data_IF_933248494586
#
_entry.id   IF_933248494586
#
_cell.length_a   1.000
_cell.length_b   1.000
_cell.length_c   1.000
_cell.angle_alpha   90.00
_cell.angle_beta   90.00
_cell.angle_gamma   90.00
#
_symmetry.space_group_name_H-M   'P 1'
#
loop_
_entity.id
_entity.type
_entity.pdbx_description
1 polymer ?
#
# COMPACT_ATOMS: atom_id res chain seq x y z
N UNK A 1 8.53 28.48 4.08
CA UNK A 1 9.03 28.57 5.57
C UNK A 1 7.73 27.80 6.01
N UNK A 2 8.74 26.87 6.93
CA UNK A 2 8.08 26.01 8.10
C UNK A 2 6.63 26.79 8.52
N UNK A 3 6.14 25.67 9.07
CA UNK A 3 4.78 26.69 9.98
C UNK A 3 4.80 26.22 11.18
N UNK A 4 5.37 26.64 12.48
CA UNK A 4 5.28 26.02 13.52
C UNK A 4 3.85 25.86 14.22
N UNK A 5 3.26 24.63 15.32
CA UNK A 5 2.68 24.59 15.83
C UNK A 5 2.25 25.51 16.70
N UNK A 6 2.93 26.57 17.57
CA UNK A 6 3.02 27.64 18.40
C UNK A 6 2.42 28.21 17.80
N UNK A 7 2.34 28.70 16.30
CA UNK A 7 1.54 29.75 15.63
C UNK A 7 0.05 29.22 15.45
N UNK A 8 -0.30 28.16 15.95
CA UNK A 8 -1.70 27.83 15.97
C UNK A 8 -2.17 28.17 17.44
N UNK A 9 -3.79 29.04 17.46
CA UNK A 9 -4.11 29.19 19.03
C UNK A 9 -4.75 27.63 19.46
N UNK A 10 -3.88 26.55 19.62
CA UNK A 10 -4.21 25.85 20.28
C UNK A 10 -3.95 26.29 21.66
N UNK A 11 -4.81 24.96 22.70
CA UNK A 11 -4.52 24.92 24.16
C UNK A 11 -2.95 24.37 24.57
N UNK A 12 -2.47 24.83 25.56
CA UNK A 12 -1.06 24.49 25.72
C UNK A 12 -0.81 22.70 26.18
N UNK A 13 -1.89 22.65 26.79
CA UNK A 13 -1.74 20.81 26.70
C UNK A 13 -1.86 19.84 25.63
N UNK A 14 -2.37 20.56 24.31
CA UNK A 14 -2.21 19.86 22.93
C UNK A 14 -0.76 20.14 22.45
N UNK A 15 -0.30 21.30 22.44
CA UNK A 15 0.68 22.02 22.09
C UNK A 15 1.89 20.72 22.70
N UNK A 16 1.61 20.34 23.90
CA UNK A 16 2.88 19.92 24.67
C UNK A 16 2.71 18.26 24.36
N UNK A 17 1.36 17.79 24.26
CA UNK A 17 1.18 16.28 23.42
C UNK A 17 1.88 16.30 22.72
N UNK A 18 1.42 16.99 21.43
CA UNK A 18 2.49 17.21 19.67
C UNK A 18 3.52 16.94 20.09
N UNK A 19 3.86 17.68 21.17
CA UNK A 19 5.49 17.88 21.23
C UNK A 19 6.50 16.85 21.64
N UNK A 20 5.49 16.17 22.75
CA UNK A 20 5.83 14.96 23.05
C UNK A 20 6.37 13.65 22.36
N UNK A 21 5.38 13.87 21.28
CA UNK A 21 5.19 13.12 19.66
C UNK A 21 5.93 13.38 18.74
N UNK A 22 6.82 13.81 19.03
CA UNK A 22 7.78 14.82 17.95
C UNK A 22 7.09 15.72 16.66
N UNK A 23 6.08 16.32 17.31
CA UNK A 23 5.99 17.17 16.03
C UNK A 23 6.15 18.96 16.35
N UNK A 24 7.15 19.31 15.28
CA UNK A 24 8.19 20.16 16.04
C UNK A 24 7.07 21.56 14.58
N UNK A 25 7.43 20.98 13.71
CA UNK A 25 6.76 21.14 12.08
C UNK A 25 5.56 21.19 11.81
N UNK A 26 4.68 22.06 11.26
CA UNK A 26 3.14 21.56 10.83
C UNK A 26 3.48 21.48 9.18
N UNK A 27 2.71 20.33 9.16
CA UNK A 27 2.48 19.49 7.52
C UNK A 27 1.95 21.01 6.56
N UNK A 28 2.21 21.08 5.18
CA UNK A 28 1.25 22.01 4.36
C UNK A 28 -0.05 21.68 4.59
N UNK A 29 -1.26 20.70 4.46
CA UNK A 29 -2.31 20.53 5.11
C UNK A 29 -2.51 21.32 6.19
N UNK A 30 -1.71 20.76 7.60
CA UNK A 30 -1.72 21.34 8.56
C UNK A 30 -1.50 22.45 8.67
N UNK A 31 -1.28 23.47 8.27
CA UNK A 31 -0.27 25.14 8.10
C UNK A 31 -1.77 25.75 7.69
N UNK A 32 -2.15 24.93 6.62
CA UNK A 32 -3.67 25.58 5.45
C UNK A 32 -4.75 25.44 6.09
N UNK A 33 -5.57 23.71 6.74
CA UNK A 33 -6.30 23.53 7.42
C UNK A 33 -6.59 24.21 9.05
N UNK A 34 -5.74 24.04 9.82
CA UNK A 34 -6.11 23.60 11.16
C UNK A 34 -6.55 25.44 11.40
N UNK A 35 -6.00 26.72 10.56
CA UNK A 35 -6.87 28.25 11.30
C UNK A 35 -8.06 28.29 10.54
N UNK A 36 -8.13 27.29 9.97
CA UNK A 36 -9.98 27.49 9.00
C UNK A 36 -10.73 26.55 10.20
N UNK A 37 -10.35 25.55 10.33
CA UNK A 37 -11.25 24.59 11.52
C UNK A 37 -11.41 25.63 12.90
N UNK A 38 -10.44 26.02 13.48
CA UNK A 38 -10.62 26.67 14.30
C UNK A 38 -11.38 27.78 14.56
N UNK A 39 -11.53 28.13 13.58
CA UNK A 39 -12.17 29.79 13.35
C UNK A 39 -14.11 29.06 12.35
N UNK A 40 -13.81 27.65 13.16
CA UNK A 40 -15.48 27.27 12.91
C UNK A 40 -15.78 27.13 11.37
N UNK A 41 -15.19 27.46 10.42
CA UNK A 41 -15.60 27.26 9.08
C UNK A 41 -15.41 26.17 8.46
N UNK A 42 -16.50 25.47 7.94
CA UNK A 42 -16.31 24.40 7.03
C UNK A 42 -14.81 24.84 6.12
N UNK A 43 -14.44 23.44 5.89
CA UNK A 43 -13.40 22.70 5.06
C UNK A 43 -13.89 21.75 4.18
N UNK A 44 -12.85 21.47 3.05
CA UNK A 44 -12.28 20.70 1.97
C UNK A 44 -11.09 20.64 1.73
N UNK A 45 -10.23 20.02 2.21
CA UNK A 45 -9.54 19.34 2.26
C UNK A 45 -8.99 18.34 1.21
N UNK A 46 -8.06 18.82 0.09
CA UNK A 46 -7.20 17.79 -0.94
C UNK A 46 -6.25 17.74 -0.18
N UNK A 47 -5.71 16.42 0.67
CA UNK A 47 -4.31 15.84 0.48
C UNK A 47 -4.12 14.20 0.35
N UNK A 48 -3.46 13.56 0.40
CA UNK A 48 -3.11 11.92 0.01
C UNK A 48 -2.99 11.71 1.96
N UNK A 49 -3.33 10.03 1.88
CA UNK A 49 -2.98 9.64 3.10
C UNK A 49 -1.18 9.64 4.07
N UNK A 50 -1.29 9.70 5.01
CA UNK A 50 0.16 10.28 5.23
C UNK A 50 0.51 11.63 5.32
N UNK A 51 -0.12 12.52 4.43
CA UNK A 51 0.06 13.58 4.40
C UNK A 51 -0.24 14.65 6.33
N UNK A 52 -0.69 14.07 6.88
CA UNK A 52 -1.02 14.47 8.34
C UNK A 52 -2.21 15.58 8.84
N UNK A 53 -3.18 14.61 7.81
CA UNK A 53 -4.72 15.57 8.02
C UNK A 53 -5.44 14.99 9.04
N UNK A 54 -4.90 13.93 9.77
CA UNK A 54 -5.87 12.94 11.33
C UNK A 54 -5.45 14.69 12.01
N UNK A 55 -4.17 14.47 12.49
CA UNK A 55 -3.69 16.27 13.09
C UNK A 55 -4.49 17.18 12.23
N UNK A 56 -4.26 17.52 11.52
CA UNK A 56 -5.07 18.78 10.73
C UNK A 56 -6.41 19.08 11.34
N UNK A 57 -7.20 18.09 11.08
CA UNK A 57 -8.37 18.19 12.04
C UNK A 57 -9.26 17.85 13.40
N UNK A 58 -8.05 16.46 13.81
CA UNK A 58 -8.18 16.04 14.93
C UNK A 58 -7.29 17.14 16.11
N UNK A 59 -6.80 17.98 16.03
CA UNK A 59 -5.83 19.43 17.21
C UNK A 59 -7.53 19.98 17.38
N UNK A 60 -7.64 20.86 16.08
CA UNK A 60 -8.90 21.43 16.17
C UNK A 60 -10.35 20.78 17.00
N UNK A 61 -10.51 19.57 16.76
CA UNK A 61 -11.29 18.64 17.27
C UNK A 61 -11.41 18.60 18.63
N UNK A 62 -10.53 18.15 19.13
CA UNK A 62 -10.19 18.24 20.28
C UNK A 62 -10.07 19.69 21.53
N UNK A 63 -9.49 20.44 20.55
CA UNK A 63 -9.91 21.91 21.03
C UNK A 63 -11.12 22.37 21.28
N UNK A 64 -11.99 22.14 20.69
CA UNK A 64 -13.87 22.85 20.93
C UNK A 64 -14.21 21.29 21.99
N UNK A 65 -13.49 20.25 22.31
CA UNK A 65 -14.90 19.49 23.06
C UNK A 65 -14.68 20.54 24.27
N UNK A 66 -15.77 20.12 24.91
CA UNK A 66 -16.18 20.06 26.32
C UNK A 66 -16.08 18.77 26.52
N UNK A 67 -14.96 18.62 27.70
CA UNK A 67 -14.93 16.91 28.58
C UNK A 67 -16.11 16.75 29.62
N UNK A 68 -16.62 18.09 30.25
CA UNK A 68 -17.59 17.78 31.36
C UNK A 68 -18.71 17.44 30.67
N UNK A 69 -19.32 17.55 29.34
CA UNK A 69 -20.62 16.83 28.68
C UNK A 69 -20.21 15.49 28.87
N UNK A 70 -21.49 14.45 29.18
CA UNK A 70 -21.40 12.90 28.60
C UNK A 70 -22.06 12.88 27.04
N UNK A 71 -22.35 13.73 26.21
CA UNK A 71 -22.90 14.30 25.31
C UNK A 71 -21.78 14.26 23.67
N UNK A 72 -22.32 13.63 22.88
CA UNK A 72 -21.04 13.29 21.18
C UNK A 72 -21.73 14.85 20.73
N UNK A 73 -20.22 15.24 20.85
CA UNK A 73 -19.87 16.69 20.32
C UNK A 73 -18.69 16.68 18.97
N UNK A 74 -18.49 15.25 18.99
CA UNK A 74 -17.15 15.46 17.42
C UNK A 74 -17.98 14.07 16.98
N UNK A 75 -18.00 13.43 15.70
CA UNK A 75 -18.15 12.90 14.97
C UNK A 75 -17.51 12.39 13.67
N UNK A 76 -16.39 11.63 13.77
CA UNK A 76 -15.59 11.78 12.21
C UNK A 76 -15.90 10.29 11.79
N UNK A 77 -16.45 10.10 10.60
CA UNK A 77 -16.72 9.42 9.75
C UNK A 77 -15.26 8.75 9.02
N UNK A 78 -14.91 7.54 8.77
CA UNK A 78 -13.87 6.59 8.12
C UNK A 78 -14.08 5.46 7.18
N UNK A 79 -13.85 5.26 6.53
CA UNK A 79 -14.26 4.27 5.22
C UNK A 79 -14.10 2.72 6.01
N UNK A 80 -13.30 2.53 6.52
CA UNK A 80 -12.92 1.10 6.71
C UNK A 80 -12.87 1.23 8.72
N UNK A 81 -12.95 0.05 8.92
CA UNK A 81 -12.72 -0.55 10.66
C UNK A 81 -11.17 0.20 11.00
N UNK A 82 -10.11 -0.67 10.05
CA UNK A 82 -8.73 -0.31 10.14
C UNK A 82 -8.43 1.37 10.94
N UNK A 83 -9.13 1.94 9.66
CA UNK A 83 -8.94 3.30 9.84
C UNK A 83 -9.55 3.84 11.31
N UNK A 84 -10.87 3.85 11.31
CA UNK A 84 -11.13 4.14 12.41
C UNK A 84 -10.73 3.63 13.72
N UNK A 85 -10.25 2.69 14.06
CA UNK A 85 -9.13 2.25 14.91
C UNK A 85 -8.08 3.70 14.53
N UNK A 86 -7.18 3.72 13.54
CA UNK A 86 -6.27 4.37 13.29
C UNK A 86 -6.22 6.22 13.96
N UNK A 87 -7.67 6.83 13.75
CA UNK A 87 -8.03 7.64 14.00
C UNK A 87 -8.47 7.77 15.17
N UNK A 88 -9.24 6.93 15.93
CA UNK A 88 -9.17 6.92 17.15
C UNK A 88 -7.80 6.82 17.94
N UNK A 89 -6.82 5.80 17.83
CA UNK A 89 -5.85 6.34 18.41
C UNK A 89 -5.12 7.58 18.54
N UNK A 90 -4.84 7.55 17.10
CA UNK A 90 -4.29 9.18 16.88
C UNK A 90 -5.23 10.18 17.82
N UNK A 91 -6.02 10.52 17.75
CA UNK A 91 -7.22 11.42 18.31
C UNK A 91 -6.35 10.93 20.16
N UNK A 92 -6.54 9.80 20.73
CA UNK A 92 -6.35 9.66 21.99
C UNK A 92 -4.69 9.92 22.52
N UNK A 93 -4.21 9.75 21.98
CA UNK A 93 -2.85 10.33 21.10
C UNK A 93 -2.42 11.58 21.51
N UNK A 94 -2.94 12.48 20.60
CA UNK A 94 -3.22 13.70 20.70
C UNK A 94 -3.72 14.41 21.84
N UNK A 95 -4.78 13.94 22.37
CA UNK A 95 -5.94 14.25 23.94
C UNK A 95 -4.74 13.92 24.43
N UNK A 96 -3.69 13.72 25.20
CA UNK A 96 -3.17 12.97 25.75
C UNK A 96 -3.59 13.34 27.56
N UNK A 97 -3.35 13.81 28.21
CA UNK A 97 -3.87 14.24 29.71
C UNK A 97 -5.10 14.42 29.77
N UNK A 98 -6.20 14.86 28.16
CA UNK A 98 -7.19 15.39 28.53
C UNK A 98 -8.41 14.50 29.06
N UNK A 99 -9.74 14.74 29.83
CA UNK A 99 -10.21 14.05 29.70
C UNK A 99 -11.65 14.02 29.18
N UNK A 100 -11.46 13.93 28.07
CA UNK A 100 -12.14 13.25 26.72
C UNK A 100 -12.18 11.87 26.54
N UNK A 101 -13.39 11.36 26.30
CA UNK A 101 -13.97 9.89 26.36
C UNK A 101 -14.15 10.06 25.14
N UNK A 102 -13.31 9.19 24.19
CA UNK A 102 -13.60 8.60 22.52
C UNK A 102 -13.93 7.28 22.41
N UNK A 103 -14.65 6.55 21.54
CA UNK A 103 -15.02 5.52 21.29
C UNK A 103 -15.06 4.86 19.44
N UNK A 104 -14.47 4.16 18.90
CA UNK A 104 -14.51 3.92 17.58
C UNK A 104 -15.74 2.73 17.45
N UNK A 105 -16.67 3.04 16.57
CA UNK A 105 -17.86 2.35 16.10
C UNK A 105 -17.67 1.79 14.68
N UNK A 106 -18.30 0.49 14.60
CA UNK A 106 -17.61 -0.20 13.24
C UNK A 106 -18.61 -1.65 13.15
N UNK A 107 -18.65 -1.87 11.74
CA UNK A 107 -19.54 -3.26 11.26
C UNK A 107 -18.44 -4.26 12.12
N UNK A 108 -19.27 -5.52 12.40
CA UNK A 108 -18.36 -6.73 12.25
C UNK A 108 -17.86 -7.09 13.67
N UNK A 109 -17.96 -5.68 14.71
CA UNK A 109 -18.03 -6.17 16.13
C UNK A 109 -19.69 -6.69 17.11
N UNK A 110 -19.35 -7.02 17.60
CA UNK A 110 -20.23 -6.81 18.73
C UNK A 110 -21.14 -6.00 19.22
N UNK A 111 -22.64 -5.54 19.27
CA UNK A 111 -23.16 -4.15 19.55
C UNK A 111 -23.06 -3.51 21.35
N UNK A 112 -22.78 -5.07 22.05
CA UNK A 112 -22.89 -4.95 23.39
C UNK A 112 -22.10 -3.57 23.94
N UNK A 113 -20.69 -4.12 23.85
CA UNK A 113 -19.40 -3.18 23.61
C UNK A 113 -19.64 -1.74 23.38
N UNK A 114 -20.04 -1.43 21.97
CA UNK A 114 -20.38 -0.02 21.52
C UNK A 114 -21.54 0.57 22.73
N UNK A 115 -22.43 -0.08 22.65
CA UNK A 115 -24.06 0.29 23.20
C UNK A 115 -23.50 0.41 25.51
N UNK A 116 -23.17 -0.24 25.71
CA UNK A 116 -22.14 0.47 26.92
C UNK A 116 -21.27 1.44 26.47
N UNK A 117 -20.49 1.77 25.92
CA UNK A 117 -19.60 2.76 25.85
C UNK A 117 -20.96 3.98 25.12
N UNK A 118 -22.01 3.60 24.60
CA UNK A 118 -22.56 5.51 24.17
C UNK A 118 -23.41 5.53 25.43
N UNK A 119 -23.60 4.54 26.11
CA UNK A 119 -24.42 4.25 27.28
C UNK A 119 -23.89 5.48 28.54
N UNK A 120 -22.81 5.36 28.59
CA UNK A 120 -21.33 5.89 29.85
C UNK A 120 -21.49 6.87 28.97
N UNK A 121 -21.66 7.69 28.09
CA UNK A 121 -21.64 8.92 27.59
C UNK A 121 -19.97 9.10 27.33
N UNK A 122 -19.66 9.59 25.55
CA UNK A 122 -18.53 10.02 24.78
C UNK A 122 -18.85 11.00 23.95
N UNK A 123 -17.71 11.81 23.96
CA UNK A 123 -17.50 13.09 23.45
C UNK A 123 -16.97 13.14 21.94
N UNK A 124 -16.42 11.93 22.16
CA UNK A 124 -15.76 11.29 20.51
C UNK A 124 -16.18 10.38 20.04
N UNK A 125 -17.31 10.51 18.72
CA UNK A 125 -17.22 8.99 17.86
C UNK A 125 -16.31 8.68 16.80
N UNK A 126 -15.25 7.92 16.46
CA UNK A 126 -14.94 7.67 15.40
C UNK A 126 -15.78 6.33 14.67
N UNK A 127 -16.20 6.44 13.31
CA UNK A 127 -16.87 4.98 12.82
C UNK A 127 -16.93 5.24 11.22
N UNK A 128 -17.78 3.94 10.92
CA UNK A 128 -17.56 3.25 9.68
C UNK A 128 -19.37 3.89 9.44
N UNK A 129 -19.43 4.56 8.31
CA UNK A 129 -21.11 5.08 7.88
C UNK A 129 -21.77 3.87 8.43
N UNK A 130 -22.32 2.73 7.61
CA UNK A 130 -23.40 2.15 7.83
C UNK A 130 -23.37 1.59 9.44
N UNK A 131 -22.03 1.50 10.49
CA UNK A 131 -22.53 1.14 11.87
C UNK A 131 -23.18 2.56 12.50
N UNK A 132 -22.96 3.69 12.21
CA UNK A 132 -22.73 4.34 12.49
C UNK A 132 -24.49 5.01 12.24
N UNK A 133 -25.17 4.99 11.48
CA UNK A 133 -26.36 5.23 11.18
C UNK A 133 -26.91 4.27 11.62
N UNK A 134 -26.68 3.09 11.72
CA UNK A 134 -27.06 1.96 12.41
C UNK A 134 -27.94 2.24 13.91
N UNK A 135 -26.79 2.84 14.75
CA UNK A 135 -26.67 3.27 15.90
C UNK A 135 -27.56 4.74 15.98
N UNK A 136 -27.41 5.48 15.02
CA UNK A 136 -28.60 6.61 14.98
C UNK A 136 -30.25 6.19 14.66
N UNK A 137 -30.65 5.33 13.91
CA UNK A 137 -31.67 4.64 14.07
C UNK A 137 -32.00 3.93 14.94
N UNK A 138 -31.42 3.58 15.85
CA UNK A 138 -31.53 2.69 17.29
C UNK A 138 -32.06 3.49 18.17
N UNK A 139 -31.78 5.16 17.82
CA UNK A 139 -31.79 5.80 19.07
C UNK A 139 -30.69 5.48 19.92
N UNK A 140 -29.33 4.54 19.67
CA UNK A 140 -28.34 4.61 20.77
C UNK A 140 -27.45 5.54 20.58
N UNK A 141 -27.15 6.27 19.25
CA UNK A 141 -26.11 7.21 19.23
C UNK A 141 -27.02 8.48 18.87
N UNK A 142 -26.93 10.11 19.98
CA UNK A 142 -27.66 10.73 19.77
C UNK A 142 -26.32 12.06 19.43
N UNK A 143 -26.71 12.90 18.19
CA UNK A 143 -25.71 13.62 17.73
C UNK A 143 -26.32 15.61 18.05
N UNK A 144 -27.38 15.18 18.78
CA UNK A 144 -28.17 16.56 18.79
C UNK A 144 -27.24 17.57 19.54
N UNK A 145 -26.06 17.39 20.29
CA UNK A 145 -25.16 18.61 20.84
C UNK A 145 -23.87 18.53 19.77
N UNK A 146 -24.01 18.02 18.56
CA UNK A 146 -22.90 17.79 17.60
C UNK A 146 -22.39 19.04 16.94
N UNK A 147 -20.91 19.25 17.66
CA UNK A 147 -20.34 20.92 17.29
C UNK A 147 -19.64 20.34 15.48
N UNK A 148 -18.81 19.27 15.66
CA UNK A 148 -18.25 18.73 14.14
C UNK A 148 -18.44 17.34 13.81
N UNK A 149 -18.42 17.15 12.45
CA UNK A 149 -18.39 16.28 11.66
C UNK A 149 -17.60 16.27 10.97
N UNK A 150 -16.74 14.80 10.49
CA UNK A 150 -15.34 15.09 9.79
C UNK A 150 -15.71 13.97 8.62
N UNK A 151 -15.06 13.97 7.41
CA UNK A 151 -15.19 12.76 6.76
C UNK A 151 -13.76 12.90 6.50
N UNK A 152 -13.47 11.78 6.81
CA UNK A 152 -12.34 11.35 6.38
C UNK A 152 -11.71 10.21 4.99
N UNK A 153 -11.46 10.21 4.40
CA UNK A 153 -11.03 9.43 2.76
C UNK A 153 -12.47 9.55 2.28
N UNK A 154 -13.20 10.41 2.18
CA UNK A 154 -14.46 10.78 1.43
C UNK A 154 -14.91 9.86 -0.11
N UNK A 155 -13.72 10.39 -0.89
CA UNK A 155 -13.56 9.55 -2.38
C UNK A 155 -13.05 7.82 -2.03
N UNK A 156 -12.57 7.44 -0.75
CA UNK A 156 -12.70 5.67 -0.42
C UNK A 156 -14.71 5.51 -0.13
N UNK A 157 -14.75 6.45 0.47
CA UNK A 157 -16.19 5.81 1.56
C UNK A 157 -17.46 5.94 0.11
N UNK A 158 -17.11 6.23 -0.81
CA UNK A 158 -17.61 6.47 -2.28
C UNK A 158 -17.56 4.99 -2.93
N UNK A 159 -16.32 4.75 -3.00
CA UNK A 159 -15.59 4.15 -3.51
C UNK A 159 -16.45 2.18 -3.30
N UNK A 160 -16.77 2.72 -1.77
CA UNK A 160 -17.39 1.37 -1.23
C UNK A 160 -18.62 1.64 -1.16
N UNK A 161 -19.33 2.24 -1.51
CA UNK A 161 -21.25 2.30 -1.68
C UNK A 161 -21.44 3.02 -0.91
N UNK A 162 -20.47 4.02 0.33
CA UNK A 162 -21.26 4.04 1.30
C UNK A 162 -21.68 5.34 1.71
N UNK A 163 -21.96 6.31 0.19
CA UNK A 163 -22.07 7.87 -0.12
C UNK A 163 -23.63 7.93 0.42
N UNK A 164 -24.60 6.44 0.24
CA UNK A 164 -25.71 7.27 0.78
C UNK A 164 -26.13 7.07 2.90
N UNK A 165 -25.00 5.97 2.96
CA UNK A 165 -24.74 6.20 4.46
C UNK A 165 -24.69 7.31 5.08
N UNK A 166 -23.18 8.19 4.23
CA UNK A 166 -22.92 9.17 4.88
C UNK A 166 -23.88 10.27 4.35
N UNK A 167 -24.85 10.31 3.40
CA UNK A 167 -26.10 11.23 3.43
C UNK A 167 -26.93 11.02 4.40
N UNK A 168 -26.96 10.59 4.83
CA UNK A 168 -28.06 10.00 6.01
C UNK A 168 -27.46 10.29 7.28
N UNK A 169 -26.04 10.08 7.47
CA UNK A 169 -25.69 10.62 9.00
C UNK A 169 -25.62 11.80 8.76
N UNK A 170 -25.41 12.86 7.19
CA UNK A 170 -25.43 14.09 7.55
C UNK A 170 -26.71 14.78 7.85
N UNK A 171 -27.57 14.03 7.27
CA UNK A 171 -29.03 14.73 7.53
C UNK A 171 -29.73 14.82 9.10
N UNK A 172 -29.38 13.31 9.82
CA UNK A 172 -29.14 13.08 11.25
C UNK A 172 -28.39 14.05 11.72
N UNK A 173 -27.48 14.91 11.44
CA UNK A 173 -27.05 15.77 12.38
C UNK A 173 -27.60 17.53 12.53
N UNK A 174 -27.44 17.83 13.39
CA UNK A 174 -27.94 18.88 14.11
C UNK A 174 -27.39 20.60 12.37
N UNK A 175 -28.80 21.04 12.45
CA UNK A 175 -28.12 23.07 12.02
C UNK A 175 -26.96 23.34 12.64
N UNK A 176 -25.87 23.98 11.72
CA UNK A 176 -24.91 24.50 12.97
C UNK A 176 -23.74 24.03 13.06
N UNK A 177 -23.68 22.74 13.12
CA UNK A 177 -22.69 21.85 13.03
C UNK A 177 -21.60 22.28 11.81
N UNK A 178 -19.87 22.27 12.60
CA UNK A 178 -18.83 22.30 11.38
C UNK A 178 -18.54 21.12 10.59
N UNK A 179 -18.37 21.27 9.69
CA UNK A 179 -18.21 19.64 8.31
C UNK A 179 -16.82 20.11 7.63
N UNK A 180 -15.86 19.00 7.97
CA UNK A 180 -14.88 19.26 7.59
C UNK A 180 -14.50 17.91 6.72
N UNK A 181 -14.66 18.37 5.34
CA UNK A 181 -14.21 17.04 4.69
C UNK A 181 -12.97 16.79 3.76
N UNK A 182 -12.09 15.01 4.18
CA UNK A 182 -10.94 15.58 3.80
C UNK A 182 -10.90 14.01 2.27
N UNK A 183 -10.70 14.71 1.39
CA UNK A 183 -10.17 13.15 0.37
C UNK A 183 -8.94 13.85 -0.96
N UNK A 184 -8.51 12.34 -0.81
CA UNK A 184 -7.78 12.41 -2.26
C UNK A 184 -7.72 13.43 -3.66
N UNK A 185 -9.25 12.63 -3.69
CA UNK A 185 -10.35 12.97 -5.31
C UNK A 185 -11.07 13.95 -4.56
N UNK A 186 -11.80 14.41 -5.92
CA UNK A 186 -13.21 15.01 -5.52
C UNK A 186 -14.21 14.57 -6.98
N UNK A 187 -14.58 13.70 -7.13
CA UNK A 187 -15.50 12.75 -7.69
C UNK A 187 -16.72 13.54 -7.48
N UNK A 188 -17.49 13.60 -8.76
CA UNK A 188 -19.00 14.15 -8.93
C UNK A 188 -19.88 14.48 -7.72
N UNK A 189 -19.84 12.94 -7.50
CA UNK A 189 -20.99 12.18 -6.27
C UNK A 189 -19.96 13.24 -5.06
N UNK A 190 -18.87 13.43 -4.50
CA UNK A 190 -18.42 13.58 -3.22
C UNK A 190 -18.63 15.56 -3.25
N UNK A 191 -18.28 16.14 -4.23
CA UNK A 191 -18.71 17.56 -4.90
C UNK A 191 -20.55 17.91 -4.78
N UNK A 192 -21.24 17.05 -4.76
CA UNK A 192 -22.50 16.94 -4.70
C UNK A 192 -22.94 16.93 -3.34
N UNK A 193 -22.03 16.22 -2.51
CA UNK A 193 -22.18 16.04 -0.99
C UNK A 193 -21.97 17.69 -0.50
N UNK A 194 -20.55 17.65 -0.62
CA UNK A 194 -19.89 19.10 -0.30
C UNK A 194 -20.68 20.25 -0.64
N UNK A 195 -21.40 20.50 -1.99
CA UNK A 195 -22.06 21.38 -2.47
C UNK A 195 -23.72 21.35 -1.84
N UNK A 196 -23.67 20.36 -1.18
CA UNK A 196 -25.80 20.37 -0.41
C UNK A 196 -25.27 20.97 1.40
N UNK A 197 -24.25 20.27 1.60
CA UNK A 197 -23.88 19.91 3.09
C UNK A 197 -23.23 21.10 3.72
N UNK A 198 -22.43 21.72 3.39
CA UNK A 198 -20.81 22.20 3.12
C UNK A 198 -21.68 24.21 3.59
N UNK A 199 -21.14 24.77 3.92
CA UNK A 199 -21.84 25.85 3.92
C UNK A 199 -20.55 26.91 3.92
N UNK A 200 -20.25 27.58 2.70
CA UNK A 200 -18.87 28.65 2.44
C UNK A 200 -17.73 28.05 2.68
N UNK A 201 -17.16 26.72 2.20
CA UNK A 201 -16.06 25.62 2.91
C UNK A 201 -14.90 26.88 2.12
N UNK A 202 -13.88 26.60 3.21
CA UNK A 202 -12.25 27.07 2.65
C UNK A 202 -12.11 25.60 1.66
N UNK A 203 -11.11 25.83 0.84
CA UNK A 203 -10.68 25.02 0.10
C UNK A 203 -9.47 25.03 0.10
N UNK A 204 -9.04 24.13 0.70
CA UNK A 204 -7.52 23.77 1.24
C UNK A 204 -6.78 22.50 0.25
N UNK A 205 -6.10 22.74 -0.36
CA UNK A 205 -5.76 22.24 -1.75
C UNK A 205 -3.90 22.05 -1.66
N UNK A 206 -3.54 20.77 -0.97
CA UNK A 206 -1.82 21.11 -1.45
C UNK A 206 -1.78 20.29 -2.20
N UNK A 207 -0.75 21.53 -3.20
CA UNK A 207 -0.44 20.69 -4.23
C UNK A 207 1.03 20.18 -3.65
N UNK A 208 1.03 18.91 -4.48
CA UNK A 208 2.53 18.09 -3.73
C UNK A 208 3.50 18.85 -4.14
N UNK A 209 4.19 19.39 -3.39
CA UNK A 209 6.16 18.49 -3.45
C UNK A 209 5.92 17.40 -3.95
N UNK A 210 6.80 17.49 -4.86
CA UNK A 210 6.95 16.05 -5.71
C UNK A 210 6.84 14.92 -4.74
N UNK A 211 5.84 13.94 -5.24
CA UNK A 211 5.84 12.76 -4.58
C UNK A 211 6.77 12.27 -3.73
N UNK A 212 6.94 11.71 -2.56
CA UNK A 212 7.93 11.36 -1.68
C UNK A 212 8.39 10.18 -2.42
N UNK A 213 8.37 9.46 -3.51
CA UNK A 213 8.68 8.62 -4.57
C UNK A 213 10.28 8.52 -4.55
N UNK A 214 10.72 10.00 -3.96
CA UNK A 214 12.37 10.06 -4.24
C UNK A 214 13.10 9.32 -3.90
N UNK A 215 12.57 8.55 -2.94
CA UNK A 215 13.04 7.28 -2.27
C UNK A 215 13.20 6.25 -2.22
N UNK A 216 12.01 5.82 -3.37
CA UNK A 216 11.58 4.56 -3.75
C UNK A 216 12.03 4.10 -5.17
N UNK A 217 12.76 2.85 -5.14
CA UNK A 217 13.36 2.88 -6.68
C UNK A 217 11.78 1.97 -7.33
N UNK A 218 11.63 2.39 -8.51
CA UNK A 218 10.70 1.64 -9.02
C UNK A 218 11.57 1.46 -10.08
N UNK A 219 10.64 -0.49 -10.67
CA UNK A 219 11.35 -1.03 -11.40
C UNK A 219 9.82 -1.44 -12.20
N UNK A 220 9.74 -2.09 -13.75
CA UNK A 220 8.97 -2.79 -14.03
C UNK A 220 9.35 -4.17 -15.02
N UNK A 221 8.50 -5.08 -14.38
CA UNK A 221 9.35 -6.59 -15.61
C UNK A 221 7.88 -6.57 -16.84
N UNK A 222 8.65 -6.88 -17.74
CA UNK A 222 7.77 -7.60 -18.84
C UNK A 222 7.53 -8.99 -18.69
N UNK A 223 5.99 -9.57 -18.31
CA UNK A 223 5.66 -10.87 -17.34
C UNK A 223 4.65 -11.20 -17.85
N UNK A 224 4.10 -12.62 -19.33
CA UNK A 224 2.51 -12.86 -19.40
C UNK A 224 2.13 -13.54 -18.25
N UNK A 225 1.16 -13.41 -17.95
CA UNK A 225 0.04 -13.87 -17.23
C UNK A 225 0.67 -15.43 -16.25
N UNK A 226 0.76 -16.50 -17.60
CA UNK A 226 0.66 -17.80 -16.71
C UNK A 226 2.42 -17.67 -16.03
N UNK A 227 3.33 -16.53 -16.08
CA UNK A 227 4.61 -16.80 -15.68
C UNK A 227 4.67 -15.68 -14.99
N UNK A 228 3.31 -15.09 -13.83
CA UNK A 228 4.18 -14.54 -12.96
C UNK A 228 4.40 -14.71 -11.45
N UNK A 229 3.96 -16.05 -11.27
CA UNK A 229 4.35 -17.16 -9.99
C UNK A 229 5.70 -17.45 -10.55
N UNK A 230 6.19 -17.68 -11.83
CA UNK A 230 7.83 -17.82 -11.49
C UNK A 230 8.78 -16.61 -11.80
N UNK A 231 8.13 -15.30 -12.18
CA UNK A 231 8.83 -14.33 -12.15
C UNK A 231 8.99 -13.76 -10.69
N UNK A 232 8.12 -13.91 -9.77
CA UNK A 232 8.44 -13.92 -9.01
C UNK A 232 9.24 -14.19 -7.76
N UNK A 233 8.75 -15.57 -8.20
CA UNK A 233 10.06 -16.59 -7.49
C UNK A 233 11.74 -15.67 -7.49
N UNK A 234 11.69 -16.10 -9.09
CA UNK A 234 12.95 -15.50 -9.59
C UNK A 234 13.79 -13.83 -8.97
N UNK A 235 12.94 -13.36 -8.65
CA UNK A 235 13.43 -12.05 -8.00
C UNK A 235 13.27 -12.03 -7.08
N UNK A 236 12.33 -12.93 -6.27
CA UNK A 236 12.50 -13.57 -4.53
C UNK A 236 14.17 -14.19 -4.24
N UNK A 237 14.56 -14.89 -5.21
CA UNK A 237 15.52 -16.00 -5.15
C UNK A 237 17.14 -15.10 -5.68
N UNK A 238 16.98 -14.29 -6.27
CA UNK A 238 18.00 -12.82 -6.86
C UNK A 238 18.50 -12.04 -5.54
N UNK A 239 17.41 -11.52 -5.52
CA UNK A 239 17.46 -9.93 -4.72
C UNK A 239 17.05 -10.18 -3.08
N UNK A 240 17.37 -11.07 -2.29
CA UNK A 240 17.34 -11.00 -1.00
C UNK A 240 16.93 -9.46 -0.25
N UNK A 241 15.20 -9.60 0.44
CA UNK A 241 15.02 -8.35 1.03
C UNK A 241 15.06 -8.91 1.98
N UNK A 242 14.74 -7.73 3.09
CA UNK A 242 13.38 -8.31 4.30
C UNK A 242 12.62 -7.98 3.89
N UNK A 243 11.16 -8.00 4.35
CA UNK A 243 9.71 -7.92 4.18
C UNK A 243 9.22 -7.74 2.97
N UNK A 244 8.79 -8.43 1.92
CA UNK A 244 8.12 -8.11 0.96
C UNK A 244 6.59 -8.26 0.70
N UNK A 245 6.07 -7.37 0.59
CA UNK A 245 4.90 -7.34 0.20
C UNK A 245 4.25 -7.42 -1.38
N UNK A 246 3.63 -8.59 -1.69
CA UNK A 246 3.07 -8.57 -2.82
C UNK A 246 1.68 -8.15 -3.03
N UNK A 247 1.08 -7.63 -3.76
CA UNK A 247 -0.06 -7.42 -4.56
C UNK A 247 -0.99 -7.95 -5.35
N UNK A 248 -1.56 -8.49 -5.39
CA UNK A 248 -2.17 -9.45 -6.18
C UNK A 248 -4.26 -9.13 -5.86
N UNK A 249 -4.65 -9.16 -7.24
CA UNK A 249 -6.14 -8.47 -8.03
C UNK A 249 -6.96 -9.86 -7.06
N UNK A 250 -7.18 -10.54 -6.94
CA UNK A 250 -8.04 -11.69 -6.22
C UNK A 250 -7.41 -12.22 -5.07
N UNK A 251 -8.54 -12.84 -3.85
CA UNK A 251 -8.46 -13.73 -2.73
C UNK A 251 -7.56 -14.98 -3.30
N UNK A 252 -8.13 -15.35 -4.06
CA UNK A 252 -8.27 -17.10 -4.49
C UNK A 252 -6.61 -16.28 -5.25
N UNK A 253 -6.29 -15.50 -5.89
CA UNK A 253 -4.71 -15.53 -6.27
C UNK A 253 -4.06 -15.39 -5.26
N UNK A 254 -4.50 -14.62 -4.38
CA UNK A 254 -3.38 -14.51 -3.14
C UNK A 254 -2.94 -16.04 -1.99
N UNK A 255 -3.66 -16.64 -2.25
CA UNK A 255 -3.74 -18.10 -1.68
C UNK A 255 -2.71 -18.62 -2.43
N UNK A 256 -3.52 -19.22 -3.75
CA UNK A 256 -2.85 -19.47 -4.82
C UNK A 256 -1.15 -19.38 -4.58
N UNK A 257 -1.16 -18.04 -4.44
CA UNK A 257 0.51 -17.86 -4.88
C UNK A 257 0.98 -18.15 -3.20
N UNK A 258 0.47 -17.80 -2.52
CA UNK A 258 1.73 -18.26 -0.84
C UNK A 258 1.51 -19.89 -0.92
N UNK A 259 0.38 -20.77 -1.56
CA UNK A 259 0.95 -21.95 -1.88
C UNK A 259 1.87 -22.58 -2.57
N UNK A 260 1.74 -21.74 -3.57
CA UNK A 260 2.80 -21.88 -4.36
C UNK A 260 4.77 -21.68 -4.37
N UNK A 261 4.39 -20.76 -3.52
CA UNK A 261 5.68 -20.12 -2.55
C UNK A 261 6.32 -21.45 -1.49
N UNK A 262 5.54 -21.32 -0.71
CA UNK A 262 5.72 -22.08 0.08
C UNK A 262 6.04 -23.43 0.29
N UNK A 263 5.13 -24.96 -1.05
CA UNK A 263 5.67 -25.81 -2.04
C UNK A 263 7.71 -25.54 -2.63
N UNK A 264 8.41 -24.42 -2.51
CA UNK A 264 9.06 -23.99 -2.81
C UNK A 264 9.77 -23.81 -2.12
N UNK A 265 9.14 -23.35 -0.67
CA UNK A 265 10.36 -23.47 0.45
C UNK A 265 10.60 -21.85 0.65
N UNK A 266 9.56 -21.08 0.51
CA UNK A 266 9.63 -19.83 0.69
C UNK A 266 8.61 -19.32 1.57
N UNK A 267 9.25 -18.83 2.33
CA UNK A 267 7.95 -18.56 3.79
C UNK A 267 7.13 -16.88 3.60
N UNK A 268 5.97 -18.27 2.81
CA UNK A 268 4.77 -16.50 2.45
C UNK A 268 3.71 -16.66 3.19
N UNK A 269 3.01 -16.06 3.30
CA UNK A 269 1.47 -16.06 3.56
C UNK A 269 0.55 -15.49 2.89
N UNK A 270 -0.91 -15.23 2.85
CA UNK A 270 -1.75 -15.06 2.59
C UNK A 270 -2.26 -13.52 2.92
N UNK A 271 -3.27 -12.56 2.60
CA UNK A 271 -3.83 -11.83 3.27
C UNK A 271 -4.92 -11.02 3.01
N UNK A 272 -5.95 -11.69 2.91
CA UNK A 272 -7.47 -11.32 2.02
C UNK A 272 -8.73 -11.07 3.07
N UNK A 273 -9.38 -10.18 2.66
CA UNK A 273 -10.92 -10.11 3.11
C UNK A 273 -11.42 -11.18 4.13
N UNK A 274 -11.33 -13.07 3.64
CA UNK A 274 -11.86 -13.96 4.34
C UNK A 274 -11.21 -14.22 5.82
N UNK A 275 -10.47 -13.77 6.15
CA UNK A 275 -9.44 -14.05 7.32
C UNK A 275 -10.27 -13.03 8.41
N UNK A 276 -10.12 -13.88 9.33
CA UNK A 276 -10.67 -13.20 10.86
C UNK A 276 -9.61 -12.26 11.67
N UNK A 277 -10.23 -11.40 12.11
CA UNK A 277 -9.33 -10.32 12.78
C UNK A 277 -7.87 -10.89 13.31
N UNK A 278 -8.41 -12.37 14.14
CA UNK A 278 -7.30 -13.09 14.94
C UNK A 278 -6.14 -13.58 14.12
N UNK A 279 -6.64 -14.37 12.75
CA UNK A 279 -5.85 -14.30 12.18
C UNK A 279 -5.40 -13.29 11.25
N UNK A 280 -5.33 -12.62 10.66
CA UNK A 280 -4.83 -11.44 10.34
C UNK A 280 -3.91 -10.92 11.50
N UNK A 281 -4.35 -10.51 12.62
CA UNK A 281 -3.02 -10.01 13.56
C UNK A 281 -2.00 -11.19 13.66
N UNK A 282 -2.33 -12.58 13.23
CA UNK A 282 -0.96 -13.58 13.85
C UNK A 282 -0.49 -13.31 12.51
N UNK A 283 -0.68 -13.15 11.47
CA UNK A 283 -0.25 -12.99 9.93
C UNK A 283 0.68 -11.68 10.39
N UNK A 284 0.13 -10.83 10.08
CA UNK A 284 1.05 -9.64 10.82
C UNK A 284 2.23 -9.98 11.69
N UNK A 285 2.07 -10.89 12.53
CA UNK A 285 3.06 -10.38 14.22
C UNK A 285 4.21 -11.31 13.19
N UNK A 286 3.80 -12.76 12.45
CA UNK A 286 4.66 -13.37 11.57
C UNK A 286 5.91 -13.00 10.59
N UNK A 287 5.15 -11.87 10.14
CA UNK A 287 5.86 -10.62 9.24
C UNK A 287 6.69 -9.98 10.60
N UNK A 288 6.24 -9.43 11.84
CA UNK A 288 7.18 -8.78 12.38
C UNK A 288 8.58 -9.10 12.91
N UNK A 289 8.09 -10.87 13.37
CA UNK A 289 9.15 -11.49 14.18
C UNK A 289 9.85 -12.04 13.38
N UNK A 290 10.06 -12.01 11.98
CA UNK A 290 10.19 -12.88 10.37
C UNK A 290 10.50 -13.82 10.23
N UNK A 291 9.35 -14.85 11.10
CA UNK A 291 8.85 -16.05 10.27
C UNK A 291 8.51 -16.00 8.93
N UNK A 292 8.20 -15.24 8.85
CA UNK A 292 7.84 -14.80 7.01
C UNK A 292 8.50 -13.78 6.49
N UNK A 293 8.85 -14.26 5.34
CA UNK A 293 9.31 -12.90 4.44
C UNK A 293 8.58 -12.83 3.41
N UNK A 294 7.60 -13.25 2.98
CA UNK A 294 6.55 -12.54 1.83
C UNK A 294 5.42 -12.75 2.32
N UNK A 295 4.38 -11.36 1.94
CA UNK A 295 3.07 -11.41 2.40
C UNK A 295 2.31 -10.81 0.83
N UNK A 296 1.05 -12.00 0.87
CA UNK A 296 0.60 -11.75 -0.50
C UNK A 296 -0.82 -10.94 -0.47
N UNK A 297 -1.08 -9.85 -0.62
CA UNK A 297 -2.44 -9.13 0.01
C UNK A 297 -3.17 -8.46 -1.20
N UNK A 298 -4.70 -8.53 -0.93
CA UNK A 298 -4.83 -7.44 -1.57
C UNK A 298 -5.21 -5.93 -0.79
N UNK A 299 -6.07 -5.26 -2.42
CA UNK A 299 -5.39 -4.06 -2.03
C UNK A 299 -6.33 -3.29 -0.48
N UNK A 300 -7.32 -4.27 -0.21
CA UNK A 300 -8.12 -4.11 0.76
C UNK A 300 -8.01 -4.79 1.91
N UNK A 301 -6.61 -5.56 2.00
CA UNK A 301 -6.65 -6.34 3.35
C UNK A 301 -5.16 -5.62 3.37
N UNK A 302 -4.52 -5.26 2.33
CA UNK A 302 -3.35 -3.91 2.94
C UNK A 302 -3.39 -2.50 3.58
N UNK A 303 -4.97 -2.36 3.03
CA UNK A 303 -4.81 -0.90 3.87
C UNK A 303 -4.94 -0.98 5.35
N UNK A 304 -4.36 0.15 5.96
CA UNK A 304 -4.20 0.32 7.59
C UNK A 304 -3.40 -0.72 7.96
N UNK A 305 -2.55 -1.44 7.30
CA UNK A 305 -1.51 -1.98 8.10
C UNK A 305 -0.36 -1.36 7.77
N UNK A 306 0.13 -1.00 9.39
CA UNK A 306 1.40 -0.72 10.12
C UNK A 306 2.21 -1.82 10.36
N UNK A 307 3.16 -1.39 9.08
CA UNK A 307 4.20 -2.58 8.70
C UNK A 307 5.24 -1.22 8.51
N UNK A 308 6.41 -1.59 9.75
CA UNK A 308 7.02 -0.20 9.42
C UNK A 308 8.56 -0.79 9.29
N UNK A 309 8.65 -2.40 8.71
CA UNK A 309 9.41 -2.98 7.85
C UNK A 309 9.63 -3.54 6.57
N UNK A 310 8.81 -2.66 5.65
CA UNK A 310 8.82 -3.51 4.43
C UNK A 310 10.13 -3.26 3.58
N UNK A 311 10.86 -3.91 2.92
CA UNK A 311 11.66 -3.29 2.45
C UNK A 311 11.28 -3.36 0.73
N UNK A 312 10.66 -4.31 0.19
CA UNK A 312 9.93 -4.57 -1.06
C UNK A 312 8.67 -4.51 -0.98
N UNK A 313 8.30 -4.02 -2.23
CA UNK A 313 7.00 -3.92 -3.01
C UNK A 313 6.62 -4.52 -4.21
N UNK A 314 5.94 -5.77 -4.22
CA UNK A 314 6.14 -6.37 -5.89
C UNK A 314 4.39 -6.25 -6.32
N UNK A 315 3.94 -5.31 -7.38
CA UNK A 315 2.97 -5.23 -7.91
C UNK A 315 2.70 -6.42 -8.80
N UNK A 316 2.34 -7.39 -8.18
CA UNK A 316 1.87 -8.80 -9.11
C UNK A 316 0.86 -8.49 -10.13
N UNK A 317 -0.20 -7.95 -10.00
CA UNK A 317 -1.12 -7.17 -10.89
C UNK A 317 -0.97 -5.46 -10.33
N UNK A 318 -0.50 -5.01 -12.30
CA UNK A 318 -0.84 -3.74 -12.06
C UNK A 318 -2.28 -2.67 -11.29
N UNK A 319 -2.63 -2.24 -10.74
CA UNK A 319 -3.37 -1.67 -10.70
C UNK A 319 -4.16 -0.40 -11.61
N UNK A 320 -5.14 -0.84 -11.43
CA UNK A 320 -6.03 0.41 -12.87
C UNK A 320 -5.99 1.49 -12.53
N UNK A 321 -5.20 2.51 -11.37
CA UNK A 321 -5.28 3.83 -10.99
C UNK A 321 -3.98 4.67 -10.75
N UNK A 322 -3.61 5.60 -10.72
CA UNK A 322 -2.55 5.90 -10.18
C UNK A 322 -2.87 6.39 -8.27
N UNK A 323 -3.98 6.14 -7.75
CA UNK A 323 -3.61 6.76 -6.37
C UNK A 323 -3.08 5.35 -5.90
N UNK A 324 -4.14 4.05 -6.15
CA UNK A 324 -3.93 2.90 -5.87
C UNK A 324 -2.43 2.67 -6.11
N UNK A 325 -1.59 2.74 -7.20
CA UNK A 325 -0.68 2.20 -7.25
C UNK A 325 0.90 3.39 -6.19
N UNK A 326 0.16 4.30 -6.35
CA UNK A 326 1.00 5.36 -5.16
C UNK A 326 0.74 4.67 -3.47
N UNK A 327 -0.48 4.45 -3.40
CA UNK A 327 -0.68 3.48 -2.03
C UNK A 327 -0.03 1.85 -1.73
N UNK A 328 0.09 1.30 -3.15
CA UNK A 328 0.85 0.49 -2.69
C UNK A 328 2.44 0.34 -2.54
N UNK A 329 3.20 1.00 -3.51
CA UNK A 329 4.05 0.93 -3.45
C UNK A 329 4.79 1.80 -1.90
N UNK A 330 4.24 3.06 -1.53
CA UNK A 330 3.95 3.91 -0.06
C UNK A 330 3.64 2.91 1.29
N UNK A 331 4.10 1.39 0.56
CA UNK A 331 4.25 0.70 1.91
C UNK A 331 5.81 0.36 2.05
N UNK A 332 6.35 0.50 1.14
CA UNK A 332 8.05 1.21 1.33
C UNK A 332 8.58 2.19 1.59
N UNK A 333 9.81 2.26 1.87
CA UNK A 333 10.39 3.45 1.66
C UNK A 333 10.28 4.88 3.03
N UNK A 334 9.82 3.89 4.13
CA UNK A 334 8.51 4.83 5.07
C UNK A 334 10.27 5.81 5.64
N UNK A 335 9.68 6.77 6.67
CA UNK A 335 10.71 7.07 7.18
C UNK A 335 12.72 7.69 6.54
N UNK A 336 12.35 7.97 5.82
CA UNK A 336 13.46 7.82 4.97
C UNK A 336 14.02 6.93 4.51
N UNK A 337 13.43 5.95 4.35
CA UNK A 337 14.93 4.84 4.03
C UNK A 337 14.35 4.40 2.85
N UNK A 338 15.57 3.76 1.84
CA UNK A 338 15.29 3.45 0.35
C UNK A 338 14.10 2.04 0.19
N UNK A 339 13.49 2.28 -0.51
CA UNK A 339 12.62 0.63 -0.75
C UNK A 339 12.61 0.59 -2.29
N UNK A 340 12.23 -0.29 -2.73
CA UNK A 340 12.38 -0.94 -4.26
C UNK A 340 10.82 -1.72 -4.06
N UNK A 341 10.15 -1.09 -5.43
CA UNK A 341 8.76 -1.26 -6.05
C UNK A 341 9.14 -2.12 -7.04
N UNK A 342 8.58 -3.09 -7.58
CA UNK A 342 8.67 -3.88 -8.36
C UNK A 342 7.23 -4.03 -9.08
N UNK A 343 6.78 -3.99 -10.40
CA UNK A 343 5.64 -4.22 -11.29
C UNK A 343 6.01 -4.83 -12.19
N UNK A 344 5.06 -6.15 -12.24
CA UNK A 344 5.00 -6.85 -13.46
C UNK A 344 3.51 -6.43 -14.26
N UNK A 345 3.99 -6.25 -15.60
CA UNK A 345 3.21 -5.45 -16.82
C UNK A 345 3.05 -6.88 -17.77
N UNK A 346 1.81 -7.00 -18.57
CA UNK A 346 1.60 -8.22 -19.13
C UNK A 346 1.81 -7.20 -20.32
N UNK A 347 1.65 -7.62 -21.79
CA UNK A 347 1.75 -7.01 -23.21
C UNK A 347 0.73 -6.22 -22.87
N UNK A 348 -0.41 -6.50 -22.94
CA UNK A 348 -1.40 -5.37 -22.71
C UNK A 348 -1.67 -4.44 -21.85
N UNK A 349 -0.83 -4.45 -21.24
CA UNK A 349 -0.57 -3.20 -19.60
C UNK A 349 0.28 -2.48 -20.05
N UNK A 350 1.18 -2.26 -21.37
CA UNK A 350 1.71 -1.68 -21.44
C UNK A 350 1.44 -0.07 -21.24
N UNK A 351 -0.04 0.04 -22.43
CA UNK A 351 -0.64 1.40 -22.08
C UNK A 351 -1.19 2.03 -20.75
N UNK A 352 -1.68 1.34 -19.71
CA UNK A 352 -1.44 1.60 -18.68
C UNK A 352 -0.21 2.01 -17.63
N UNK A 353 0.69 1.32 -18.18
CA UNK A 353 2.19 2.24 -17.61
C UNK A 353 2.74 3.28 -18.21
N UNK A 354 2.55 3.65 -19.14
CA UNK A 354 2.51 4.71 -19.88
C UNK A 354 1.42 6.28 -19.37
N UNK A 355 0.47 5.79 -19.17
CA UNK A 355 -0.51 6.61 -17.84
C UNK A 355 0.06 6.33 -16.60
N UNK A 356 0.46 5.40 -16.07
CA UNK A 356 1.20 5.75 -14.77
C UNK A 356 2.30 6.82 -15.09
N UNK A 357 3.35 6.24 -15.80
CA UNK A 357 5.00 7.00 -15.81
C UNK A 357 4.16 8.80 -16.12
N UNK A 358 3.48 9.06 -17.13
CA UNK A 358 3.04 10.50 -17.52
C UNK A 358 2.29 10.97 -16.35
N UNK A 359 1.51 10.34 -15.16
CA UNK A 359 0.44 10.78 -14.19
C UNK A 359 1.67 11.22 -13.00
N UNK A 360 2.63 10.13 -12.59
CA UNK A 360 4.12 10.50 -11.57
C UNK A 360 5.09 11.20 -12.29
N UNK A 361 4.99 11.55 -13.47
CA UNK A 361 5.85 12.51 -13.84
C UNK A 361 7.59 12.14 -13.42
N UNK A 362 7.69 10.39 -13.58
CA UNK A 362 9.03 10.00 -12.98
C UNK A 362 8.75 8.78 -14.44
N UNK A 363 9.51 8.29 -14.80
CA UNK A 363 10.28 6.73 -15.54
C UNK A 363 10.14 6.03 -14.82
N UNK A 364 9.93 4.74 -14.75
CA UNK A 364 9.62 3.87 -14.14
C UNK A 364 10.72 3.00 -15.04
N UNK A 365 11.62 2.32 -14.02
CA UNK A 365 13.12 1.49 -14.86
C UNK A 365 12.54 0.26 -15.32
N UNK A 366 12.70 -0.12 -16.69
CA UNK A 366 12.42 -1.62 -17.23
C UNK A 366 13.53 -2.71 -16.51
N UNK A 367 13.27 -3.68 -15.76
CA UNK A 367 14.16 -4.27 -15.55
C UNK A 367 13.98 -6.10 -16.28
N UNK A 368 15.14 -6.49 -16.76
CA UNK A 368 14.64 -7.89 -16.94
C UNK A 368 14.34 -9.54 -16.10
N UNK A 369 13.69 -9.96 -16.74
CA UNK A 369 13.54 -11.03 -15.54
C UNK A 369 14.54 -11.80 -15.38
N UNK A 370 14.90 -12.66 -13.95
CA UNK A 370 16.25 -12.68 -13.59
C UNK A 370 16.43 -13.83 -14.23
N UNK A 371 17.63 -14.27 -14.78
CA UNK A 371 17.64 -15.44 -15.50
C UNK A 371 18.33 -16.51 -14.41
N UNK A 372 18.46 -18.21 -15.16
CA UNK A 372 18.64 -19.04 -13.83
C UNK A 372 20.34 -18.91 -13.53
N UNK A 373 21.68 -17.97 -14.62
CA UNK A 373 22.51 -17.97 -13.79
C UNK A 373 22.64 -16.47 -12.74
N UNK A 374 21.72 -15.94 -12.93
CA UNK A 374 21.36 -14.84 -12.01
C UNK A 374 21.30 -15.31 -10.56
N UNK A 375 20.08 -16.80 -10.41
CA UNK A 375 19.87 -16.96 -9.27
C UNK A 375 20.67 -18.14 -8.91
N UNK A 376 21.19 -18.66 -9.34
CA UNK A 376 22.76 -19.42 -9.03
C UNK A 376 23.66 -19.00 -8.54
N UNK A 377 24.24 -17.58 -9.15
CA UNK A 377 25.05 -16.91 -8.56
C UNK A 377 24.75 -16.26 -7.20
N UNK A 378 23.35 -15.57 -7.00
CA UNK A 378 22.70 -15.33 -5.75
C UNK A 378 22.86 -16.70 -4.35
N UNK A 379 22.23 -17.73 -5.13
CA UNK A 379 22.60 -18.43 -4.00
C UNK A 379 24.02 -19.20 -4.09
N UNK A 380 24.87 -19.03 -4.56
CA UNK A 380 26.17 -19.42 -4.10
C UNK A 380 26.96 -18.21 -3.44
N UNK A 381 26.72 -16.68 -3.64
CA UNK A 381 26.93 -15.62 -2.88
C UNK A 381 26.53 -15.72 -1.24
N UNK A 382 24.85 -16.05 -1.28
CA UNK A 382 24.59 -16.17 0.13
C UNK A 382 25.03 -17.81 0.59
N UNK A 383 25.58 -18.76 0.20
CA UNK A 383 26.28 -20.07 0.57
C UNK A 383 27.83 -19.22 1.12
N UNK A 384 28.40 -18.82 0.51
CA UNK A 384 29.72 -18.30 0.54
C UNK A 384 29.31 -17.56 1.78
N UNK A 385 28.34 -16.68 2.23
CA UNK A 385 28.67 -15.77 3.40
C UNK A 385 28.03 -16.11 4.84
N UNK A 386 26.88 -17.46 4.50
CA UNK A 386 26.74 -18.55 5.40
C UNK A 386 27.68 -19.04 5.92
N UNK A 387 28.75 -19.57 4.82
CA UNK A 387 30.03 -20.56 5.54
C UNK A 387 30.85 -19.65 6.07
N UNK A 388 31.26 -18.45 6.01
CA UNK A 388 32.53 -17.67 6.50
C UNK A 388 32.21 -17.44 7.73
N UNK A 389 30.35 -16.79 8.16
CA UNK A 389 29.63 -16.41 9.14
C UNK A 389 29.84 -17.44 10.21
N UNK A 390 29.47 -18.84 9.85
CA UNK A 390 28.91 -19.83 10.84
C UNK A 390 30.89 -19.91 11.13
N UNK A 391 31.83 -19.84 10.64
CA UNK A 391 33.60 -20.18 11.10
C UNK A 391 33.63 -19.24 12.56
N UNK A 392 32.85 -18.24 12.94
CA UNK A 392 33.26 -17.06 13.83
C UNK A 392 32.37 -17.60 14.76
N UNK A 393 32.00 -18.94 14.81
CA UNK A 393 31.24 -19.26 16.32
C UNK A 393 31.75 -20.57 17.09
N UNK A 394 31.41 -20.18 18.73
CA UNK A 394 31.94 -21.22 19.57
C UNK A 394 31.84 -22.79 19.88
N UNK A 395 30.50 -23.07 18.76
CA UNK A 395 30.69 -24.62 18.31
C UNK A 395 31.55 -25.33 17.84
N UNK A 396 32.94 -24.23 18.03
CA UNK A 396 34.51 -24.81 16.67
C UNK A 396 35.15 -25.53 17.48
N UNK A 397 34.91 -26.26 18.91
CA UNK A 397 35.82 -27.26 19.33
C UNK A 397 34.84 -28.57 19.51
N UNK A 398 34.01 -28.98 19.41
CA UNK A 398 33.48 -30.13 19.48
C UNK A 398 33.36 -30.15 17.63
N UNK A 399 33.31 -29.62 16.94
CA UNK A 399 33.29 -29.88 15.44
C UNK A 399 34.49 -29.97 15.08
N UNK A 400 35.97 -29.42 15.57
CA UNK A 400 37.25 -30.10 15.56
C UNK A 400 37.98 -30.99 15.73
N UNK A 401 37.12 -31.46 17.07
CA UNK A 401 37.56 -32.81 17.34
C UNK A 401 36.97 -33.92 16.07
N UNK A 402 35.82 -33.66 15.89
CA UNK A 402 34.86 -34.60 14.94
C UNK A 402 35.77 -34.80 13.69
N UNK A 403 36.19 -33.37 12.86
CA UNK A 403 36.99 -32.81 12.18
C UNK A 403 38.27 -34.04 12.26
N UNK A 404 39.17 -34.32 12.98
CA UNK A 404 40.43 -34.71 13.35
C UNK A 404 40.09 -36.33 13.56
N UNK A 405 38.86 -36.87 14.26
CA UNK A 405 38.25 -37.92 13.84
C UNK A 405 38.06 -38.25 12.73
N UNK A 406 37.87 -37.76 11.61
CA UNK A 406 37.33 -38.17 10.33
C UNK A 406 38.00 -38.08 9.49
N UNK A 407 39.28 -37.39 10.04
CA UNK A 407 40.71 -37.27 8.90
C UNK A 407 41.80 -38.10 9.93
N UNK A 408 41.34 -38.94 10.57
CA UNK A 408 41.85 -39.97 11.20
C UNK A 408 41.80 -41.06 10.60
N UNK A 409 40.41 -41.30 11.01
CA UNK A 409 39.64 -42.70 10.00
C UNK A 409 39.78 -42.77 8.60
N UNK A 410 39.73 -41.77 8.14
CA UNK A 410 40.37 -41.10 6.63
C UNK A 410 41.31 -41.36 5.93
N UNK A 411 41.71 -41.44 4.67
CA UNK A 411 43.11 -41.28 4.16
C UNK A 411 42.39 -39.65 3.50
N UNK A 412 41.72 -39.32 3.42
CA UNK A 412 41.33 -37.63 2.61
C UNK A 412 41.87 -36.52 3.43
N UNK A 413 42.62 -35.52 2.74
CA UNK A 413 42.87 -34.77 3.15
C UNK A 413 41.34 -33.62 3.29
N UNK A 414 42.42 -32.60 4.17
CA UNK A 414 40.99 -31.68 4.91
C UNK A 414 40.17 -30.83 3.95
N UNK A 415 41.15 -30.83 2.79
CA UNK A 415 40.34 -30.08 1.37
C UNK A 415 39.46 -30.74 0.89
N UNK A 416 39.77 -32.07 0.51
CA UNK A 416 38.28 -32.93 -0.27
C UNK A 416 36.88 -32.99 0.86
N UNK A 417 37.50 -33.00 2.41
CA UNK A 417 36.44 -32.84 3.18
C UNK A 417 35.69 -31.66 3.39
N UNK A 418 36.87 -30.63 2.93
CA UNK A 418 35.93 -29.64 2.73
C UNK A 418 35.01 -29.11 1.79
N UNK A 419 35.99 -29.71 0.43
CA UNK A 419 34.94 -29.57 -0.70
C UNK A 419 33.80 -30.82 -0.64
N UNK A 420 33.45 -32.20 -0.11
CA UNK A 420 32.38 -32.69 0.09
C UNK A 420 31.21 -31.96 0.82
N UNK A 421 31.71 -31.58 2.55
CA UNK A 421 31.36 -30.94 3.00
C UNK A 421 29.89 -29.48 2.29
N UNK A 422 30.86 -28.69 1.62
CA UNK A 422 30.26 -28.09 0.74
C UNK A 422 29.47 -28.54 -0.16
N UNK A 423 29.79 -29.48 -0.85
CA UNK A 423 28.93 -30.20 -2.22
C UNK A 423 27.86 -31.07 -1.53
N UNK A 424 27.51 -31.26 -0.04
CA UNK A 424 26.49 -32.17 0.54
C UNK A 424 26.00 -30.58 0.86
N UNK A 425 26.25 -29.85 2.04
CA UNK A 425 25.19 -28.66 1.79
C UNK A 425 24.99 -27.85 0.48
N UNK A 426 25.01 -28.05 -0.38
CA UNK A 426 24.60 -27.42 -1.60
C UNK A 426 23.64 -28.26 -2.11
N UNK A 427 23.84 -29.42 -2.18
CA UNK A 427 22.80 -30.51 -2.87
C UNK A 427 21.37 -30.64 -2.11
N UNK A 428 22.06 -30.59 -0.13
CA UNK A 428 20.71 -30.38 0.65
C UNK A 428 19.80 -29.33 0.52
N UNK A 429 20.22 -28.40 0.25
CA UNK A 429 19.63 -26.95 -0.07
C UNK A 429 19.46 -26.54 -1.38
N UNK A 430 19.92 -27.57 -1.96
CA UNK A 430 19.23 -27.45 -3.90
C UNK A 430 20.06 -26.30 -5.01
N UNK A 431 21.08 -26.12 -4.19
CA UNK A 431 22.35 -24.93 -4.78
C UNK A 431 23.27 -25.57 -5.90
N UNK A 432 22.97 -24.86 -6.83
CA UNK A 432 24.08 -25.67 -8.40
C UNK A 432 25.16 -24.52 -7.89
N UNK A 433 26.23 -25.60 -7.66
CA UNK A 433 27.25 -25.10 -7.66
C UNK A 433 28.03 -24.70 -8.75
N UNK A 434 27.93 -25.72 -9.90
CA UNK A 434 28.34 -25.95 -11.63
C UNK A 434 28.00 -24.41 -12.00
N UNK A 435 29.00 -23.96 -12.69
CA UNK A 435 29.37 -23.04 -14.39
C UNK A 435 28.32 -23.71 -15.08
N UNK A 436 27.31 -22.95 -15.60
CA UNK A 436 26.71 -23.37 -17.07
C UNK A 436 25.60 -23.12 -16.81
N UNK A 437 24.89 -22.40 -15.66
CA UNK A 437 23.40 -21.85 -16.15
C UNK A 437 22.43 -20.92 -17.37
N UNK A 438 21.60 -20.91 -17.70
CA UNK A 438 21.68 -20.28 -18.75
C UNK A 438 21.79 -18.39 -18.49
N UNK A 439 22.21 -17.88 -19.27
CA UNK A 439 22.57 -16.28 -18.64
C UNK A 439 21.54 -15.96 -18.93
N UNK A 440 20.62 -16.06 -20.17
CA UNK A 440 19.62 -15.05 -20.59
C UNK A 440 18.21 -15.45 -19.74
N UNK A 441 17.61 -14.31 -19.92
CA UNK A 441 16.33 -14.40 -19.28
C UNK A 441 15.43 -15.58 -19.47
N UNK A 442 14.16 -16.13 -18.97
CA UNK A 442 13.40 -17.14 -19.31
C UNK A 442 12.81 -17.12 -20.74
N UNK A 443 12.79 -17.86 -21.71
CA UNK A 443 12.68 -17.71 -23.11
C UNK A 443 11.16 -17.15 -22.97
N UNK A 444 9.76 -17.36 -22.11
CA UNK A 444 8.87 -16.32 -22.47
C UNK A 444 9.18 -14.88 -21.96
N UNK A 445 10.08 -14.87 -21.23
CA UNK A 445 10.13 -13.41 -21.15
C UNK A 445 11.13 -12.43 -21.99
N UNK A 446 11.64 -13.43 -23.02
CA UNK A 446 12.49 -13.22 -24.09
C UNK A 446 11.31 -12.51 -25.53
N UNK A 447 10.20 -13.53 -25.63
CA UNK A 447 9.20 -13.87 -26.91
C UNK A 447 8.31 -12.74 -26.42
N UNK A 448 7.87 -12.36 -25.18
CA UNK A 448 6.93 -11.17 -24.48
C UNK A 448 7.75 -9.44 -25.40
N UNK A 449 8.62 -9.61 -25.16
CA UNK A 449 8.97 -8.31 -25.65
C UNK A 449 9.71 -8.34 -27.17
N UNK A 450 8.72 -8.81 -28.26
CA UNK A 450 8.33 -8.40 -29.54
C UNK A 450 8.81 -7.69 -30.51
N UNK A 451 9.44 -7.62 -31.79
CA UNK A 451 9.89 -6.41 -31.94
C UNK A 451 9.18 -5.39 -31.94
N UNK A 452 10.24 -4.07 -31.70
CA UNK A 452 9.22 -3.21 -31.87
C UNK A 452 8.79 -2.46 -33.37
N UNK A 453 8.10 -2.76 -33.40
CA UNK A 453 7.60 -2.15 -34.76
C UNK A 453 8.06 -0.66 -34.62
N UNK A 454 8.28 -0.41 -35.20
CA UNK A 454 8.77 1.47 -35.50
C UNK A 454 7.35 2.13 -35.76
N UNK A 455 6.86 2.71 -35.08
CA UNK A 455 5.87 4.10 -35.28
C UNK A 455 6.26 4.71 -36.23
N UNK A 456 5.79 4.43 -37.86
CA UNK A 456 5.98 5.32 -38.94
C UNK A 456 6.08 5.10 -40.10
N UNK A 457 6.13 3.90 -40.61
CA UNK A 457 6.16 3.38 -41.75
C UNK A 457 4.99 3.17 -42.42
N UNK A 458 4.37 4.09 -42.62
CA UNK A 458 2.87 4.33 -43.57
C UNK A 458 3.19 3.10 -44.56
N UNK A 459 2.36 2.21 -45.11
CA UNK A 459 2.79 1.30 -46.09
C UNK A 459 2.19 2.30 -47.03
N UNK A 460 3.27 2.55 -47.88
CA UNK A 460 2.89 2.80 -49.54
C UNK A 460 2.31 1.33 -50.13
N UNK A 461 0.70 2.02 -50.11
CA UNK A 461 -0.25 0.67 -50.99
C UNK A 461 0.15 1.08 -52.68
N UNK A 462 1.45 -0.31 -52.84
CA UNK A 462 1.61 -0.41 -54.41
C UNK A 462 -0.09 -0.48 -54.82
N UNK A 463 -0.28 0.30 -55.65
CA UNK A 463 -1.46 -0.01 -56.70
C UNK A 463 -1.34 -0.90 -57.85
N UNK A 464 -1.98 -2.10 -57.16
CA UNK A 464 -2.29 -3.21 -58.47
C UNK A 464 -3.51 -3.39 -58.37
N UNK A 465 -4.19 -2.50 -59.13
CA UNK A 465 -5.95 -3.04 -59.49
C UNK A 465 -5.58 -3.23 -60.95
N UNK A 466 -5.50 -4.04 -62.01
CA UNK A 466 -5.97 -4.49 -63.08
C UNK A 466 -7.05 -4.47 -63.39
N UNK A 467 -7.42 -2.88 -63.63
CA UNK A 467 -9.28 -3.14 -64.52
C UNK A 467 -9.23 -3.78 -65.94
N UNK A 468 -9.92 -4.88 -65.50
CA UNK A 468 -10.89 -5.37 -67.11
C UNK A 468 -12.04 -4.10 -67.73
N UNK A 469 -11.56 -3.94 -69.12
CA UNK A 469 -12.44 -3.97 -70.11
C UNK A 469 -12.77 -2.34 -70.20
N UNK A 470 -12.19 -1.96 -71.57
CA UNK A 470 -12.83 -0.38 -72.17
C UNK A 470 -12.35 -0.48 -73.54
N UNK A 471 -11.56 -1.11 -74.53
CA UNK A 471 -11.57 -0.69 -75.67
C UNK A 471 -12.85 0.04 -76.24
N UNK A 472 -13.33 1.27 -76.76
CA UNK A 472 -13.91 1.47 -77.70
C UNK A 472 -12.96 2.47 -78.67
N UNK A 473 -12.95 1.92 -79.63
CA UNK A 473 -12.21 1.70 -80.85
C UNK A 473 -13.21 2.86 -81.54
N UNK A 474 -12.44 4.43 -82.23
CA UNK A 474 -13.34 5.15 -82.95
C UNK A 474 -12.64 4.50 -84.11
N UNK A 475 -13.71 3.86 -85.27
CA UNK A 475 -12.85 4.03 -86.85
C UNK A 475 -14.17 4.29 -87.84
N UNK A 476 -14.67 5.66 -88.21
CA UNK A 476 -14.92 6.06 -89.34
C UNK A 476 -14.79 5.72 -90.43
N UNK A 477 -15.62 5.58 -92.00
CA UNK A 477 -14.86 5.21 -93.13
C UNK A 477 -15.55 4.07 -93.44
N UNK A 478 -16.54 3.62 -94.19
CA UNK A 478 -16.77 4.36 -96.01
C UNK A 478 -17.35 3.58 -96.27
N UNK A 479 -18.64 3.89 -97.33
CA UNK A 479 -19.56 3.65 -98.33
C UNK A 479 -20.29 2.21 -98.07
#
# INVERSE_FOLDING_TARGET
MAVLFESFELSPHLLDSIATMGFVDATPIQGAAIPHILRGRDVIGGARTGSGKTAAYGLPLLQTIDPTSTAVQALVLAPTRELVIQVELALRSYAGALPIRMFPIYGGAPYDPQLRALSRGVQVVVGTPGRVIDHIERGTLDLGELKMLVLDEADEMLRMGFIEDVERVLAASPDGRQIVLFSATMPLAIRRVAGRYLDNPAEVQVENERLTVEHIEQRWMLVPDPHKIDALRRVLETEPSGATLVFARTRKSCADIADALAKRGIAADALHGDLNQAARERIIGRLRDKSVDVLIATDVAARGIDIEHIERVVNLDLPIDTETYVHRIGRTGRAGRKGVAISFITPGERRSLSFLERKLDAPITHVPVPSDAQIASAHRSRLKASLIAAGATDAAEVTRRWLAELVAEGEQSVEDLAIAAITELAASRRINLRSGADELPPSWARHAAGPARPFGARGERRGGGEGRAGERGLAREGR
#
